data_IF_455278385440
#
_entry.id   IF_455278385440
#
_cell.length_a   1.000
_cell.length_b   1.000
_cell.length_c   1.000
_cell.angle_alpha   90.00
_cell.angle_beta   90.00
_cell.angle_gamma   90.00
#
_symmetry.space_group_name_H-M   'P 1'
#
loop_
_entity.id
_entity.type
_entity.pdbx_description
1 polymer ?
#
# COMPACT_ATOMS: atom_id res chain seq x y z
N UNK A 1 28.13 -11.00 -17.22
CA UNK A 1 27.45 -11.56 -16.29
C UNK A 1 26.95 -10.13 -15.70
N UNK A 2 25.93 -9.63 -16.80
CA UNK A 2 25.36 -8.10 -16.85
C UNK A 2 24.16 -8.10 -16.92
N UNK A 3 23.03 -8.25 -16.11
CA UNK A 3 21.88 -8.53 -16.33
C UNK A 3 21.12 -8.60 -14.52
N UNK A 4 21.73 -7.35 -13.93
CA UNK A 4 20.89 -7.12 -12.24
C UNK A 4 21.00 -5.94 -11.79
N UNK A 5 21.52 -5.07 -13.04
CA UNK A 5 21.49 -3.50 -12.64
C UNK A 5 19.74 -2.98 -13.31
N UNK A 6 19.15 -3.60 -14.41
CA UNK A 6 18.15 -3.35 -15.22
C UNK A 6 17.22 -3.09 -14.23
N UNK A 7 16.61 -4.56 -13.96
CA UNK A 7 16.09 -5.00 -12.96
C UNK A 7 15.35 -4.10 -11.73
N UNK A 8 16.25 -3.65 -10.74
CA UNK A 8 16.81 -3.07 -9.98
C UNK A 8 15.76 -1.34 -10.17
N UNK A 9 16.95 -1.10 -11.24
CA UNK A 9 16.61 0.63 -11.39
C UNK A 9 15.24 0.31 -12.21
N UNK A 10 13.93 -0.18 -13.04
CA UNK A 10 12.73 -0.44 -13.03
C UNK A 10 12.01 -0.10 -12.22
N UNK A 11 12.88 -1.09 -10.94
CA UNK A 11 11.92 -1.28 -9.90
C UNK A 11 11.89 0.24 -8.60
N UNK A 12 12.98 0.28 -8.52
CA UNK A 12 13.06 1.79 -8.02
C UNK A 12 12.57 3.04 -8.78
N UNK A 13 11.88 3.22 -10.23
CA UNK A 13 12.23 4.12 -10.81
C UNK A 13 10.07 3.59 -10.57
N UNK A 14 9.62 2.54 -10.74
CA UNK A 14 8.20 2.41 -10.11
C UNK A 14 7.43 2.98 -9.24
N UNK A 15 8.44 2.65 -8.04
CA UNK A 15 8.35 2.91 -6.79
C UNK A 15 8.21 4.52 -6.74
N UNK A 16 9.75 5.25 -7.33
CA UNK A 16 9.87 6.59 -6.88
C UNK A 16 8.66 7.63 -7.88
N UNK A 17 8.16 6.85 -9.28
CA UNK A 17 6.78 7.03 -10.05
C UNK A 17 5.81 7.44 -9.59
N UNK A 18 5.64 6.75 -8.33
CA UNK A 18 3.85 6.10 -7.55
C UNK A 18 4.28 6.70 -6.68
N UNK A 19 5.06 6.94 -5.95
CA UNK A 19 4.92 8.24 -4.81
C UNK A 19 4.78 9.59 -5.08
N UNK A 20 5.26 9.62 -6.54
CA UNK A 20 5.41 10.99 -6.90
C UNK A 20 3.82 11.56 -7.31
N UNK A 21 3.12 10.46 -7.94
CA UNK A 21 1.64 10.38 -8.02
C UNK A 21 0.68 10.54 -7.27
N UNK A 22 1.40 9.94 -6.31
CA UNK A 22 0.27 10.17 -4.75
C UNK A 22 0.73 10.85 -4.28
N UNK A 23 1.57 11.98 -3.93
CA UNK A 23 1.65 13.62 -3.97
C UNK A 23 1.20 14.21 -4.73
N UNK A 24 1.32 14.15 -5.91
CA UNK A 24 0.39 15.35 -6.97
C UNK A 24 -1.02 14.70 -6.49
N UNK A 25 -1.36 13.61 -6.22
CA UNK A 25 -3.13 13.55 -6.22
C UNK A 25 -3.09 13.72 -4.64
N UNK A 26 -2.78 13.90 -3.70
CA UNK A 26 -2.24 14.74 -2.34
C UNK A 26 -2.64 15.89 -2.55
N UNK A 27 -1.67 16.67 -3.26
CA UNK A 27 -1.91 18.07 -3.07
C UNK A 27 -2.56 18.68 -3.93
N UNK A 28 -3.55 17.67 -5.10
CA UNK A 28 -4.43 18.04 -6.10
C UNK A 28 -5.78 18.21 -4.42
N UNK A 29 -5.65 17.18 -3.76
CA UNK A 29 -7.43 17.29 -3.10
C UNK A 29 -7.13 17.83 -2.01
N UNK A 30 -5.75 18.32 -1.31
CA UNK A 30 -5.41 19.76 -0.95
C UNK A 30 -5.84 21.10 -1.28
N UNK A 31 -5.01 21.14 -2.55
CA UNK A 31 -5.85 22.64 -3.28
C UNK A 31 -7.46 22.78 -3.48
N UNK A 32 -8.09 21.62 -3.61
CA UNK A 32 -9.14 21.86 -3.98
C UNK A 32 -10.15 21.84 -2.83
N UNK A 33 -9.63 21.16 -1.08
CA UNK A 33 -10.27 21.34 0.00
C UNK A 33 -10.21 22.68 0.34
N UNK A 34 -8.46 23.69 0.08
CA UNK A 34 -8.67 24.70 0.89
C UNK A 34 -9.40 25.81 -0.20
N UNK A 35 -9.30 25.55 -1.43
CA UNK A 35 -10.15 26.71 -2.25
C UNK A 35 -11.63 26.56 -2.03
N UNK A 36 -11.87 25.49 -1.72
CA UNK A 36 -13.42 25.14 -1.16
C UNK A 36 -13.47 26.12 0.17
N UNK A 37 -12.59 25.77 1.25
CA UNK A 37 -12.63 26.28 2.22
C UNK A 37 -12.89 27.79 2.18
N UNK A 38 -11.90 28.82 1.43
CA UNK A 38 -11.71 30.01 0.72
C UNK A 38 -12.94 30.54 -0.02
N UNK A 39 -13.53 29.64 -0.78
CA UNK A 39 -14.48 30.20 -1.88
C UNK A 39 -16.09 29.98 -0.60
N UNK A 40 -15.83 28.99 0.51
CA UNK A 40 -17.01 29.12 1.45
C UNK A 40 -17.29 30.04 1.82
N UNK A 41 -15.78 30.67 2.78
CA UNK A 41 -15.45 31.85 3.66
C UNK A 41 -16.00 33.11 2.94
N UNK A 42 -14.92 33.26 1.51
CA UNK A 42 -15.44 34.67 1.05
C UNK A 42 -16.90 34.74 0.51
N UNK A 43 -17.40 33.58 -0.06
CA UNK A 43 -18.62 33.77 -0.74
C UNK A 43 -19.82 34.10 0.43
N UNK A 44 -20.20 32.70 1.90
CA UNK A 44 -20.87 32.77 2.71
C UNK A 44 -20.77 34.16 3.49
N UNK A 45 -19.48 34.45 4.11
CA UNK A 45 -19.33 35.62 4.66
C UNK A 45 -19.79 36.41 4.16
N UNK A 46 -19.15 37.30 2.87
CA UNK A 46 -19.59 38.40 2.33
C UNK A 46 -21.44 38.33 2.07
N UNK A 47 -22.18 37.49 1.58
CA UNK A 47 -23.40 37.29 1.82
C UNK A 47 -24.25 37.75 3.07
N UNK A 48 -23.44 37.02 4.42
CA UNK A 48 -24.01 37.06 5.79
C UNK A 48 -24.02 38.65 5.80
N UNK A 49 -22.97 39.49 5.71
CA UNK A 49 -22.71 40.94 5.69
C UNK A 49 -23.77 41.83 4.99
N UNK A 50 -23.58 41.38 3.21
CA UNK A 50 -24.78 42.01 3.03
C UNK A 50 -26.20 41.76 3.41
N UNK A 51 -26.56 40.74 3.54
CA UNK A 51 -28.01 40.49 4.34
C UNK A 51 -28.58 41.29 5.51
N UNK A 52 -27.45 41.36 6.18
CA UNK A 52 -27.40 42.41 7.78
C UNK A 52 -27.64 43.34 7.34
N UNK A 53 -26.99 44.58 6.40
CA UNK A 53 -27.01 45.63 6.04
C UNK A 53 -28.65 46.16 5.43
N UNK A 54 -29.29 45.29 4.81
CA UNK A 54 -30.71 45.12 3.83
C UNK A 54 -31.68 44.94 4.43
N UNK A 55 -31.74 43.98 5.75
CA UNK A 55 -32.92 43.27 6.00
C UNK A 55 -33.00 43.56 7.72
N UNK A 56 -33.87 45.13 7.58
CA UNK A 56 -34.74 45.11 8.63
C UNK A 56 -35.83 45.35 8.04
N UNK A 57 -36.52 43.96 7.74
CA UNK A 57 -38.13 43.39 7.84
C UNK A 57 -38.24 42.20 7.76
N UNK A 58 -38.77 41.42 8.83
CA UNK A 58 -39.39 40.10 9.41
C UNK A 58 -39.99 39.18 8.03
N UNK A 59 -38.97 37.94 7.91
CA UNK A 59 -40.34 36.69 7.49
C UNK A 59 -39.14 35.71 7.54
N UNK A 60 -39.45 34.94 8.51
CA UNK A 60 -38.59 33.66 9.09
C UNK A 60 -38.94 32.56 8.44
N UNK A 61 -38.73 32.43 6.86
CA UNK A 61 -38.82 31.47 5.95
C UNK A 61 -37.80 30.06 6.32
N UNK A 62 -38.58 29.18 6.79
CA UNK A 62 -37.98 28.06 7.03
C UNK A 62 -37.60 27.60 5.56
N UNK A 63 -36.67 27.40 5.12
CA UNK A 63 -36.46 26.71 3.64
C UNK A 63 -35.65 25.30 4.01
N UNK A 64 -35.42 24.79 2.91
CA UNK A 64 -35.77 23.58 2.71
C UNK A 64 -33.66 23.19 2.80
N UNK A 65 -33.10 24.08 3.57
CA UNK A 65 -31.13 24.00 3.78
C UNK A 65 -30.70 22.65 4.05
N UNK A 66 -31.50 22.10 5.44
CA UNK A 66 -30.89 21.13 5.82
C UNK A 66 -30.68 19.67 4.83
N UNK A 67 -31.34 19.72 4.21
CA UNK A 67 -31.79 18.55 3.13
C UNK A 67 -30.44 18.44 1.63
N UNK A 68 -30.17 19.53 1.75
CA UNK A 68 -29.09 19.66 0.61
C UNK A 68 -28.00 19.68 1.17
N UNK A 69 -27.52 20.13 2.75
CA UNK A 69 -26.68 20.51 3.32
C UNK A 69 -25.84 18.85 3.67
N UNK A 70 -27.17 18.27 4.50
CA UNK A 70 -26.83 16.27 4.39
C UNK A 70 -26.46 15.44 3.31
N UNK A 71 -27.24 16.03 2.30
CA UNK A 71 -27.02 15.11 0.84
C UNK A 71 -25.78 15.37 0.45
N UNK A 72 -24.83 16.67 0.48
CA UNK A 72 -23.71 16.81 -0.02
C UNK A 72 -22.86 16.01 0.96
N UNK A 73 -23.26 16.10 2.07
CA UNK A 73 -22.28 15.40 3.10
C UNK A 73 -22.22 14.13 3.08
N UNK A 74 -23.30 13.57 2.79
CA UNK A 74 -23.48 11.77 2.13
C UNK A 74 -22.72 11.36 1.00
N UNK A 75 -22.78 12.44 -0.03
CA UNK A 75 -21.59 12.03 -0.96
C UNK A 75 -20.44 12.24 -0.88
N UNK A 76 -19.62 12.97 0.21
CA UNK A 76 -18.57 13.35 0.70
C UNK A 76 -18.25 11.80 1.11
N UNK A 77 -18.79 11.58 2.38
CA UNK A 77 -19.18 10.49 3.33
C UNK A 77 -18.55 9.24 2.62
N UNK A 78 -19.29 9.15 1.32
CA UNK A 78 -19.40 7.91 0.43
C UNK A 78 -18.13 8.23 -0.51
N UNK A 79 -17.35 9.33 -1.20
CA UNK A 79 -16.57 9.46 -1.95
C UNK A 79 -15.39 9.00 -0.90
N UNK A 80 -15.19 9.45 0.22
CA UNK A 80 -14.07 8.79 1.19
C UNK A 80 -14.16 7.37 1.69
N UNK A 81 -15.55 6.92 1.63
CA UNK A 81 -15.49 5.24 1.84
C UNK A 81 -14.85 4.89 0.39
N UNK A 82 -14.93 4.68 -0.81
CA UNK A 82 -14.86 4.88 -1.89
C UNK A 82 -13.24 4.28 -1.64
N UNK A 83 -12.49 5.93 -1.63
CA UNK A 83 -11.49 5.91 -1.58
C UNK A 83 -10.68 4.91 -0.30
N UNK A 84 -11.15 5.13 0.35
CA UNK A 84 -10.83 4.42 1.85
C UNK A 84 -10.45 2.04 0.90
N UNK A 85 -11.58 1.74 0.44
CA UNK A 85 -11.86 0.70 -0.23
C UNK A 85 -10.88 0.65 -1.22
N UNK A 86 -10.47 1.02 -2.09
CA UNK A 86 -9.58 1.17 -3.40
C UNK A 86 -7.94 1.10 -2.69
N UNK A 87 -7.80 1.99 -1.41
CA UNK A 87 -6.73 1.57 -0.82
C UNK A 87 -6.77 0.85 -0.09
N UNK A 88 -7.45 -0.45 1.26
CA UNK A 88 -7.45 -1.45 1.50
C UNK A 88 -6.92 -2.11 0.26
N UNK A 89 -7.76 -2.83 -1.00
CA UNK A 89 -7.65 -3.45 -1.59
C UNK A 89 -6.33 -3.22 -2.28
N UNK A 90 -5.88 -1.78 -2.84
CA UNK A 90 -4.79 -1.89 -3.05
C UNK A 90 -2.98 -2.19 -2.57
N UNK A 91 -3.62 -1.88 -1.16
CA UNK A 91 -2.59 -2.58 -0.02
C UNK A 91 -2.35 -4.42 -0.21
N UNK A 92 -3.69 -4.79 -0.34
CA UNK A 92 -3.62 -6.68 -0.62
C UNK A 92 -2.65 -6.87 -1.60
N UNK A 93 -3.37 -6.21 -3.01
CA UNK A 93 -2.52 -6.31 -4.16
C UNK A 93 -1.11 -6.44 -3.99
N UNK A 94 -0.62 -5.04 -3.36
CA UNK A 94 0.77 -4.91 -2.95
C UNK A 94 1.43 -6.12 -2.09
N UNK A 95 0.62 -6.75 -1.04
CA UNK A 95 0.97 -7.54 -0.34
C UNK A 95 1.27 -8.85 -1.08
N UNK A 96 0.76 -9.41 -2.15
CA UNK A 96 0.04 -10.75 -2.76
C UNK A 96 1.15 -10.42 -3.87
N UNK A 97 1.44 -9.03 -4.29
CA UNK A 97 2.55 -8.55 -5.69
C UNK A 97 4.22 -8.87 -4.95
N UNK A 98 4.50 -8.56 -4.10
CA UNK A 98 5.52 -8.20 -3.26
C UNK A 98 6.60 -9.47 -3.13
N UNK A 99 7.29 -9.85 -4.09
CA UNK A 99 8.08 -10.67 -3.83
C UNK A 99 8.73 -11.13 -2.01
N UNK A 100 8.16 -11.97 -1.57
CA UNK A 100 8.24 -11.82 -0.16
C UNK A 100 10.26 -12.22 0.62
N UNK A 101 10.68 -10.93 0.51
CA UNK A 101 11.78 -10.62 0.51
C UNK A 101 11.99 -11.26 1.88
N UNK A 102 12.70 -12.62 2.18
CA UNK A 102 12.99 -13.49 3.24
C UNK A 102 14.33 -13.21 3.93
N UNK A 103 14.47 -12.55 5.21
CA UNK A 103 15.25 -11.91 5.83
C UNK A 103 16.67 -13.39 6.26
N UNK A 104 17.85 -13.45 5.90
CA UNK A 104 18.91 -14.46 6.65
C UNK A 104 18.34 -15.11 7.98
N UNK A 105 17.73 -14.24 8.39
CA UNK A 105 17.67 -14.83 10.12
C UNK A 105 16.63 -15.47 10.17
N UNK A 106 15.37 -14.97 9.17
CA UNK A 106 14.36 -16.16 9.05
C UNK A 106 14.83 -17.41 8.32
N UNK A 107 15.76 -17.69 7.58
CA UNK A 107 16.05 -18.54 6.65
C UNK A 107 16.75 -19.30 7.78
N UNK A 108 17.67 -18.91 8.60
CA UNK A 108 18.37 -19.50 9.85
C UNK A 108 17.21 -20.25 10.90
N UNK A 109 16.46 -19.32 11.09
CA UNK A 109 15.35 -19.82 11.95
C UNK A 109 14.63 -20.84 11.77
N UNK A 110 13.99 -21.18 10.42
CA UNK A 110 13.35 -21.99 9.51
C UNK A 110 14.20 -23.11 9.62
N UNK A 111 15.18 -22.95 9.47
CA UNK A 111 16.32 -24.08 9.53
C UNK A 111 16.54 -25.19 10.51
N UNK A 112 16.03 -24.38 11.50
CA UNK A 112 16.68 -24.45 13.61
C UNK A 112 14.99 -25.07 13.34
N UNK A 113 13.69 -24.64 12.74
CA UNK A 113 12.56 -25.10 13.29
C UNK A 113 12.22 -26.04 12.83
N UNK A 114 12.72 -26.93 11.62
CA UNK A 114 12.93 -28.27 11.00
C UNK A 114 13.99 -29.10 11.27
N UNK A 115 14.61 -28.66 12.44
CA UNK A 115 15.32 -29.75 13.46
C UNK A 115 16.16 -30.22 11.91
N UNK A 116 16.84 -29.75 11.43
CA UNK A 116 17.84 -29.92 10.81
C UNK A 116 19.55 -29.48 11.71
N UNK A 117 20.21 -30.77 11.69
CA UNK A 117 21.83 -30.80 12.27
C UNK A 117 22.46 -29.75 11.90
N UNK A 118 23.51 -29.32 12.84
CA UNK A 118 24.04 -27.68 12.66
C UNK A 118 25.02 -27.95 11.79
N UNK A 119 25.41 -29.42 11.26
CA UNK A 119 26.55 -29.88 10.21
C UNK A 119 25.66 -29.39 8.86
N UNK A 120 24.57 -29.69 9.02
CA UNK A 120 23.60 -29.61 7.30
C UNK A 120 23.00 -28.15 7.71
N UNK A 121 22.72 -27.80 8.90
CA UNK A 121 22.09 -26.17 8.68
C UNK A 121 23.24 -25.47 8.22
N UNK A 122 24.70 -25.34 8.57
CA UNK A 122 25.15 -24.16 8.20
C UNK A 122 25.43 -24.28 6.15
N UNK A 123 25.78 -25.69 5.78
CA UNK A 123 25.59 -26.08 4.31
C UNK A 123 24.60 -25.60 3.42
N UNK A 124 22.58 -25.89 4.47
CA UNK A 124 21.71 -25.51 4.02
C UNK A 124 21.56 -23.82 4.04
N UNK A 125 22.16 -23.33 4.59
CA UNK A 125 22.11 -21.77 4.59
C UNK A 125 22.89 -20.99 3.89
N UNK A 126 23.82 -21.40 3.90
CA UNK A 126 25.15 -20.91 2.56
C UNK A 126 24.32 -21.27 1.47
N UNK A 127 23.69 -22.69 0.99
CA UNK A 127 22.73 -22.75 -0.12
C UNK A 127 21.53 -22.60 -0.77
N UNK A 128 21.19 -21.93 0.63
CA UNK A 128 20.18 -21.16 0.13
C UNK A 128 20.10 -19.49 0.12
N UNK A 129 21.16 -19.09 0.84
CA UNK A 129 21.06 -17.55 1.05
C UNK A 129 22.34 -17.05 0.12
N UNK A 130 22.73 -17.87 -1.14
CA UNK A 130 23.68 -17.86 -2.47
C UNK A 130 22.41 -17.40 -3.51
N UNK A 131 21.25 -17.19 -2.80
CA UNK A 131 20.58 -17.56 -4.10
C UNK A 131 18.70 -16.76 -3.92
N UNK A 132 18.19 -15.92 -3.80
CA UNK A 132 17.00 -15.47 -3.81
C UNK A 132 16.00 -16.61 -4.37
N UNK A 133 16.25 -17.25 -5.23
CA UNK A 133 14.80 -18.17 -6.19
C UNK A 133 14.83 -19.28 -5.54
N UNK A 134 16.11 -19.88 -4.77
CA UNK A 134 16.00 -21.18 -3.94
C UNK A 134 15.40 -20.51 -2.58
N UNK A 135 15.60 -19.74 -1.47
CA UNK A 135 14.87 -18.59 -0.30
C UNK A 135 13.12 -18.90 -1.18
N UNK A 136 12.86 -18.52 -2.29
CA UNK A 136 11.87 -18.41 -2.20
C UNK A 136 11.13 -19.69 -3.11
N UNK A 137 11.73 -20.53 -3.44
CA UNK A 137 11.45 -21.94 -3.50
C UNK A 137 10.95 -22.20 -2.36
N UNK A 138 12.16 -22.44 -1.30
CA UNK A 138 12.30 -23.47 0.03
C UNK A 138 10.89 -22.69 0.98
N UNK A 139 10.89 -21.48 1.15
CA UNK A 139 9.67 -21.06 2.06
C UNK A 139 8.01 -21.26 1.17
N UNK A 140 8.21 -21.43 -0.30
CA UNK A 140 7.25 -21.56 -0.55
C UNK A 140 6.17 -23.20 -1.22
N UNK A 141 7.25 -23.96 -0.67
CA UNK A 141 6.79 -24.99 -0.06
C UNK A 141 6.50 -25.33 1.18
N UNK A 142 5.54 -25.93 1.35
CA UNK A 142 4.39 -26.20 2.99
C UNK A 142 5.49 -26.91 4.27
N UNK A 143 5.10 -26.41 5.09
CA UNK A 143 6.06 -26.32 6.34
C UNK A 143 6.52 -28.19 6.35
N UNK A 144 5.57 -29.12 6.21
CA UNK A 144 5.73 -30.56 6.74
C UNK A 144 6.71 -30.98 5.64
N UNK A 145 6.75 -30.64 4.47
CA UNK A 145 7.54 -31.07 3.19
C UNK A 145 8.54 -30.64 3.05
N UNK A 146 9.47 -29.18 3.46
CA UNK A 146 10.01 -28.52 3.54
C UNK A 146 11.57 -29.22 3.55
N UNK A 147 12.15 -29.98 4.54
CA UNK A 147 13.11 -30.63 5.12
C UNK A 147 13.51 -31.43 3.54
N UNK A 148 12.39 -32.40 3.44
CA UNK A 148 12.96 -33.21 2.00
C UNK A 148 12.77 -32.76 0.77
N UNK A 149 12.38 -31.89 0.75
CA UNK A 149 12.19 -30.57 -0.29
C UNK A 149 13.73 -30.10 -0.76
N UNK A 150 14.23 -29.37 0.37
CA UNK A 150 15.67 -28.92 0.58
C UNK A 150 16.73 -29.69 0.72
N UNK A 151 16.69 -31.03 0.97
CA UNK A 151 17.41 -32.33 0.78
C UNK A 151 17.96 -32.28 -0.88
N UNK A 152 16.46 -32.42 -1.64
CA UNK A 152 16.22 -32.94 -3.04
C UNK A 152 16.98 -31.71 -3.90
N UNK A 153 16.92 -30.34 -3.36
CA UNK A 153 17.33 -28.97 -3.72
C UNK A 153 18.79 -29.02 -3.60
N UNK A 154 18.94 -29.56 -2.51
CA UNK A 154 20.65 -29.52 -2.17
C UNK A 154 21.97 -30.78 -3.12
N UNK A 155 20.90 -31.88 -2.74
CA UNK A 155 21.30 -33.39 -3.27
C UNK A 155 20.87 -33.53 -4.86
N UNK A 156 19.88 -33.48 -5.89
CA UNK A 156 19.38 -33.57 -6.88
C UNK A 156 20.55 -33.71 -7.77
N UNK A 157 20.65 -35.10 -8.25
CA UNK A 157 21.90 -34.98 -9.46
C UNK A 157 21.39 -33.73 -10.15
N UNK A 158 22.52 -32.43 -10.84
CA UNK A 158 22.62 -32.08 -11.63
C UNK A 158 22.80 -33.14 -13.01
N UNK A 159 21.96 -33.34 -14.13
CA UNK A 159 22.06 -34.26 -15.36
C UNK A 159 23.44 -34.06 -15.87
N UNK A 160 24.55 -34.16 -16.23
CA UNK A 160 25.75 -34.39 -16.33
C UNK A 160 25.24 -32.98 -17.89
#
# INVERSE_FOLDING_TARGET
>A
MEMDWQDNLEDENWVSNWDRRRRMAVAQVLCYVTYAMYMRHVYYDRHLVDQSATSLNNKKQKAPRDDVCTREFEGIRDAIKDVAEAIREGNDIIKRGQSLVYSEEEVFAELVNMGCDKNLRYKAYTFLTQDAARVRAFFGCPTDERKDFLLQMMFSPQDP
#
